data_IF_262222877515
#
_entry.id   IF_262222877515
#
_cell.length_a   1.000
_cell.length_b   1.000
_cell.length_c   1.000
_cell.angle_alpha   90.00
_cell.angle_beta   90.00
_cell.angle_gamma   90.00
#
_symmetry.space_group_name_H-M   'P 1'
#
loop_
_entity.id
_entity.type
_entity.pdbx_description
1 polymer ?
#
# COMPACT_ATOMS: atom_id res chain seq x y z
N UNK A 1 -2.33 5.86 -9.76
CA UNK A 1 -2.73 4.62 -9.55
C UNK A 1 -3.11 4.18 -8.52
N UNK A 2 -4.43 3.56 -8.68
CA UNK A 2 -5.02 3.17 -7.27
C UNK A 2 -4.42 1.97 -7.30
N UNK A 3 -4.47 1.54 -5.67
CA UNK A 3 -4.15 0.36 -5.76
C UNK A 3 -4.32 -0.21 -4.27
N UNK A 4 -5.30 -1.68 -3.97
CA UNK A 4 -5.89 -2.08 -2.72
C UNK A 4 -5.03 -3.01 -1.98
N UNK A 5 -4.72 -3.14 -1.08
CA UNK A 5 -3.62 -4.22 -0.02
C UNK A 5 -4.75 -5.37 0.88
N UNK A 6 -4.81 -5.98 0.59
CA UNK A 6 -5.87 -7.15 1.48
C UNK A 6 -4.89 -7.89 2.35
N UNK A 7 -4.72 -7.55 3.39
CA UNK A 7 -3.91 -8.01 4.59
C UNK A 7 -2.98 -7.04 5.29
N UNK A 8 -2.68 -6.22 6.43
CA UNK A 8 -1.95 -5.37 6.63
C UNK A 8 -0.48 -5.89 7.02
N UNK A 9 -0.11 -7.12 7.01
CA UNK A 9 0.87 -7.99 7.19
C UNK A 9 2.45 -7.22 6.44
N UNK A 10 3.00 -7.20 6.95
CA UNK A 10 4.56 -7.06 6.56
C UNK A 10 4.92 -6.46 5.42
N UNK A 11 4.66 -7.60 4.39
CA UNK A 11 4.48 -7.46 2.92
C UNK A 11 3.62 -6.50 2.02
N UNK A 12 2.31 -6.54 2.38
CA UNK A 12 1.11 -4.98 2.23
C UNK A 12 1.26 -3.82 2.83
N UNK A 13 2.47 -3.83 3.68
CA UNK A 13 2.73 -2.48 4.52
C UNK A 13 4.24 -2.13 4.04
N UNK A 14 4.84 -3.06 3.06
CA UNK A 14 6.03 -2.80 2.45
C UNK A 14 6.00 -1.91 1.56
N UNK A 15 5.20 -2.52 0.84
CA UNK A 15 4.93 -2.59 -0.46
C UNK A 15 3.76 -0.96 -0.74
N UNK A 16 3.01 -0.82 0.23
CA UNK A 16 2.39 0.56 0.54
C UNK A 16 3.36 1.49 0.50
N UNK A 17 4.17 1.54 1.44
CA UNK A 17 5.28 2.65 2.36
C UNK A 17 6.09 3.00 0.62
N UNK A 18 6.85 2.07 0.25
CA UNK A 18 7.94 1.61 -1.25
C UNK A 18 6.90 2.55 -2.48
N UNK A 19 5.84 2.38 -2.35
CA UNK A 19 4.85 3.16 -3.39
C UNK A 19 4.64 4.36 -3.32
N UNK A 20 4.36 4.73 -2.29
CA UNK A 20 4.17 6.36 -1.69
C UNK A 20 5.54 6.47 -1.53
N UNK A 21 6.82 6.12 -1.35
CA UNK A 21 8.25 6.77 -1.65
C UNK A 21 8.61 7.07 -2.99
N UNK A 22 8.45 5.99 -3.69
CA UNK A 22 8.26 6.55 -5.36
C UNK A 22 7.67 7.22 -5.93
N UNK A 23 6.37 7.15 -5.81
CA UNK A 23 5.72 8.64 -5.89
C UNK A 23 4.16 8.89 -4.94
N UNK A 24 4.63 9.76 -4.72
CA UNK A 24 3.01 10.37 -3.15
C UNK A 24 1.86 9.85 -3.67
N UNK A 25 1.76 10.35 -5.21
CA UNK A 25 0.09 10.06 -6.22
C UNK A 25 -0.39 8.77 -6.33
N UNK A 26 0.33 8.18 -5.44
CA UNK A 26 -0.61 6.64 -6.18
C UNK A 26 -1.61 6.54 -4.60
N UNK A 27 -2.86 6.34 -5.09
CA UNK A 27 -3.55 6.10 -4.21
C UNK A 27 -3.84 4.76 -3.36
N UNK A 28 -3.78 4.40 -2.69
CA UNK A 28 -3.36 2.76 -1.42
C UNK A 28 -3.81 2.92 -0.52
N UNK A 29 -5.00 2.05 -0.31
CA UNK A 29 -6.01 1.65 0.67
C UNK A 29 -5.04 0.27 1.07
N UNK A 30 -4.92 -0.16 2.42
CA UNK A 30 -4.89 -1.61 3.07
C UNK A 30 -6.05 -1.54 3.98
N UNK A 31 -6.48 -2.91 3.59
CA UNK A 31 -7.76 -3.26 4.42
C UNK A 31 -7.01 -4.88 5.23
N UNK A 32 -7.35 -4.81 6.63
CA UNK A 32 -7.26 -5.88 7.24
C UNK A 32 -8.68 -6.36 8.39
N UNK A 33 -8.44 -7.16 8.43
CA UNK A 33 -9.75 -8.13 9.28
C UNK A 33 -9.82 -7.10 11.06
#
# INVERSE_FOLDING_TARGET
MKIVCIGGGPGGLYFAISMKLRNPEHEITVVEQ
#
